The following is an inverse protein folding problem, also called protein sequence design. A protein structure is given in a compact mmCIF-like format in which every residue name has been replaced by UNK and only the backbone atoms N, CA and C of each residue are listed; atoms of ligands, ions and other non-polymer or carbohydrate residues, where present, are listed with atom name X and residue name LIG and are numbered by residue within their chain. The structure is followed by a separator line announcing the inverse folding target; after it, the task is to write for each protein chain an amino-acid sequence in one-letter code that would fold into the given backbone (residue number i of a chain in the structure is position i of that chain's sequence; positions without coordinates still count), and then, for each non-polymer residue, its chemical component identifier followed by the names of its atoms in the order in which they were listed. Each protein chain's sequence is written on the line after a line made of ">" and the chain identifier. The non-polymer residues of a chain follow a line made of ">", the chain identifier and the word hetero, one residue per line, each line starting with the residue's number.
data_IF_491294064842
#
_entry.id   IF_491294064842
#
_cell.length_a   1.000
_cell.length_b   1.000
_cell.length_c   1.000
_cell.angle_alpha   90.00
_cell.angle_beta   90.00
_cell.angle_gamma   90.00
#
_symmetry.space_group_name_H-M   'P 1'
#
loop_
_entity.id
_entity.type
_entity.pdbx_description
1 polymer ?
#
# COMPACT_ATOMS: atom_id res chain seq x y z
N UNK A 1 -9.81 2.36 7.78
CA UNK A 1 -8.21 2.83 7.33
C UNK A 1 -7.89 4.38 7.24
N UNK A 2 -7.50 5.36 8.04
CA UNK A 2 -6.99 6.60 7.88
C UNK A 2 -5.48 6.26 8.23
N UNK A 3 -4.50 6.88 6.95
CA UNK A 3 -3.19 7.10 6.99
C UNK A 3 -2.80 8.69 7.41
N UNK A 4 -2.19 8.29 8.70
CA UNK A 4 -1.50 9.86 9.34
C UNK A 4 -0.03 9.58 9.20
N UNK A 5 1.11 9.20 8.65
CA UNK A 5 2.24 9.17 8.34
C UNK A 5 2.84 8.23 7.49
N UNK A 6 3.43 8.70 6.68
CA UNK A 6 4.26 7.37 5.35
C UNK A 6 5.80 8.23 5.33
N UNK A 7 6.57 6.84 5.62
CA UNK A 7 8.20 7.27 5.20
C UNK A 7 8.45 6.41 4.41
N UNK A 8 9.04 6.68 3.16
CA UNK A 8 9.80 5.89 2.09
C UNK A 8 11.29 6.16 1.93
N UNK A 9 11.92 5.33 2.44
CA UNK A 9 13.57 5.41 2.54
C UNK A 9 13.63 4.27 1.46
N UNK A 10 14.89 4.70 0.09
CA UNK A 10 15.79 4.10 -0.71
C UNK A 10 14.80 2.98 -1.63
N UNK A 11 13.19 3.54 -1.99
CA UNK A 11 12.46 2.70 -2.96
C UNK A 11 12.58 4.37 -3.91
N UNK A 12 12.45 3.01 -5.17
CA UNK A 12 12.15 4.28 -6.59
C UNK A 12 12.47 5.50 -6.81
N UNK A 13 12.03 6.62 -7.49
CA UNK A 13 13.37 8.25 -7.02
C UNK A 13 13.29 8.37 -5.80
N UNK A 14 12.67 7.57 -4.53
CA UNK A 14 12.90 8.53 -3.02
C UNK A 14 14.11 7.60 -2.33
N UNK A 15 15.11 8.64 -2.26
CA UNK A 15 16.25 8.35 -1.28
C UNK A 15 15.89 8.60 0.26
N UNK A 16 15.04 9.45 0.42
CA UNK A 16 14.60 9.60 1.87
C UNK A 16 13.07 10.62 1.48
N UNK A 17 11.99 10.84 2.35
CA UNK A 17 10.83 11.28 1.85
C UNK A 17 9.65 10.84 3.42
N UNK A 18 9.39 11.62 4.06
CA UNK A 18 8.50 11.69 4.87
C UNK A 18 7.03 12.23 4.44
N UNK A 19 5.57 12.22 4.75
CA UNK A 19 4.57 12.56 4.64
C UNK A 19 4.09 12.72 6.01
N UNK A 20 3.79 13.86 6.81
CA UNK A 20 3.81 14.08 7.97
C UNK A 20 2.17 14.01 8.13
N UNK A 21 1.52 13.52 9.32
CA UNK A 21 0.63 13.92 9.96
C UNK A 21 -0.17 15.01 9.38
N UNK A 22 0.00 16.11 9.45
CA UNK A 22 -0.39 17.48 9.27
C UNK A 22 -0.89 17.39 7.34
N UNK A 23 0.13 17.11 6.72
CA UNK A 23 0.05 16.50 5.11
C UNK A 23 -1.15 15.38 4.74
N UNK A 24 -0.83 14.58 5.61
CA UNK A 24 -2.13 13.70 5.46
C UNK A 24 -3.56 14.37 5.95
N UNK A 25 -3.77 15.31 6.47
CA UNK A 25 -4.78 16.04 7.71
C UNK A 25 -5.38 16.94 6.48
N UNK A 26 -4.06 17.43 6.04
CA UNK A 26 -4.76 18.81 4.73
C UNK A 26 -5.80 17.86 3.76
N UNK A 27 -4.65 16.94 3.24
CA UNK A 27 -5.44 15.49 2.17
C UNK A 27 -6.76 15.38 2.85
N UNK A 28 -6.99 14.88 3.48
CA UNK A 28 -8.33 14.27 4.37
C UNK A 28 -9.47 15.45 4.63
N UNK A 29 -8.82 16.76 4.55
CA UNK A 29 -9.92 17.73 4.74
C UNK A 29 -10.21 18.45 3.33
N UNK A 30 -9.67 17.67 2.36
CA UNK A 30 -9.75 18.00 0.60
C UNK A 30 -10.07 16.68 0.43
N UNK A 31 -11.73 16.88 0.19
CA UNK A 31 -12.59 15.68 -0.64
C UNK A 31 -11.84 15.02 -1.73
N UNK A 32 -10.61 15.70 -2.56
CA UNK A 32 -10.17 15.29 -3.47
C UNK A 32 -8.70 16.28 -3.80
N UNK A 33 -7.87 15.39 -3.91
CA UNK A 33 -6.71 15.73 -4.15
C UNK A 33 -5.61 15.49 -5.76
N UNK A 34 -4.81 15.70 -6.04
CA UNK A 34 -3.91 15.54 -7.16
C UNK A 34 -2.77 15.47 -7.24
N UNK A 35 -2.45 14.37 -7.20
CA UNK A 35 -0.42 13.49 -7.28
C UNK A 35 -0.31 14.13 -8.77
N UNK A 36 0.49 15.12 -8.76
CA UNK A 36 0.85 15.57 -10.13
C UNK A 36 2.79 15.31 -10.54
N UNK A 37 3.32 15.48 -11.42
CA UNK A 37 4.86 15.62 -12.07
C UNK A 37 4.85 14.31 -13.38
N UNK A 38 6.32 14.52 -13.38
CA UNK A 38 6.92 14.03 -14.82
C UNK A 38 6.92 12.29 -14.60
N UNK A 39 6.59 11.71 -15.81
CA UNK A 39 6.43 10.19 -15.45
C UNK A 39 8.08 9.48 -14.63
N UNK A 40 8.09 8.77 -14.39
CA UNK A 40 8.83 8.50 -13.26
C UNK A 40 9.36 8.85 -12.09
N UNK A 41 8.09 10.13 -11.91
CA UNK A 41 8.84 10.75 -10.61
C UNK A 41 8.17 10.49 -9.19
N UNK A 42 7.79 8.90 -9.48
CA UNK A 42 7.41 7.58 -8.48
C UNK A 42 5.78 7.77 -7.84
N UNK A 43 5.34 8.61 -8.57
CA UNK A 43 3.60 8.38 -8.13
C UNK A 43 3.30 6.69 -8.20
N UNK A 44 3.52 5.91 -8.87
CA UNK A 44 3.02 4.47 -8.70
C UNK A 44 4.06 4.23 -7.40
N UNK A 45 5.47 4.32 -7.60
CA UNK A 45 6.02 3.69 -6.31
C UNK A 45 5.45 4.39 -5.02
N UNK A 46 4.91 5.41 -4.95
CA UNK A 46 3.99 6.19 -3.42
C UNK A 46 3.16 5.10 -2.86
N UNK A 47 1.99 4.72 -3.88
CA UNK A 47 1.49 3.55 -3.89
C UNK A 47 1.70 2.01 -3.55
N UNK A 48 2.81 1.84 -4.07
CA UNK A 48 3.90 0.50 -3.84
C UNK A 48 4.11 0.11 -2.75
N UNK A 49 4.89 1.81 -2.20
CA UNK A 49 5.63 1.73 -0.85
C UNK A 49 4.05 1.02 0.26
N UNK A 50 2.85 1.94 0.03
CA UNK A 50 1.83 1.42 1.01
C UNK A 50 1.99 0.09 0.85
N UNK A 51 1.45 -0.65 -0.30
CA UNK A 51 1.28 -2.18 -0.30
C UNK A 51 2.07 -2.73 -0.02
N UNK A 52 3.59 -2.18 -0.09
CA UNK A 52 4.98 -2.94 0.45
C UNK A 52 4.70 -2.71 2.17
N UNK A 53 4.60 -1.82 3.01
CA UNK A 53 4.72 -1.78 4.43
C UNK A 53 3.27 -2.54 4.64
N UNK A 54 2.24 -2.40 4.35
CA UNK A 54 0.83 -3.74 4.74
C UNK A 54 1.02 -5.13 4.34
N UNK A 55 1.78 -5.29 3.49
CA UNK A 55 1.79 -6.67 2.61
C UNK A 55 3.13 -7.18 2.42
N UNK A 56 4.35 -6.70 2.45
CA UNK A 56 5.32 -7.22 1.65
C UNK A 56 5.33 -7.32 0.76
N UNK A 57 4.95 -6.93 -0.30
CA UNK A 57 4.18 -7.10 -1.63
C UNK A 57 3.86 -6.29 -1.90
N UNK A 58 4.34 -5.97 -3.95
CA UNK A 58 4.09 -4.62 -4.95
C UNK A 58 2.88 -4.67 -5.57
N UNK A 59 2.55 -3.39 -6.29
CA UNK A 59 1.39 -3.38 -6.57
C UNK A 59 1.60 -4.23 -8.19
N UNK A 60 2.50 -4.72 -8.94
CA UNK A 60 2.75 -5.51 -10.14
C UNK A 60 2.95 -6.80 -9.75
N UNK A 61 2.15 -8.17 -10.36
CA UNK A 61 2.55 -9.35 -9.94
C UNK A 61 3.91 -10.01 -10.43
N UNK A 62 4.25 -9.30 -11.83
CA UNK A 62 5.37 -9.41 -12.44
C UNK A 62 6.67 -8.36 -11.63
N UNK A 63 6.86 -7.62 -10.64
CA UNK A 63 7.56 -6.67 -10.60
C UNK A 63 7.60 -7.31 -9.12
N UNK A 64 9.16 -7.80 -8.89
CA UNK A 64 9.17 -7.80 -7.26
C UNK A 64 9.34 -7.52 -6.68
N UNK A 65 9.50 -7.42 -5.38
CA UNK A 65 9.76 -6.01 -4.65
C UNK A 65 11.35 -5.76 -4.42
N UNK A 66 12.39 -6.26 -4.64
CA UNK A 66 13.71 -5.87 -5.27
C UNK A 66 14.30 -4.59 -6.32
N UNK A 67 12.55 -5.18 -7.07
CA UNK A 67 12.70 -3.97 -8.03
C UNK A 67 12.16 -2.65 -7.67
N UNK A 68 11.83 -2.77 -6.25
CA UNK A 68 11.42 -1.36 -6.07
C UNK A 68 13.02 -0.62 -5.41
N UNK A 69 13.81 -1.18 -5.45
CA UNK A 69 15.04 -0.57 -4.39
C UNK A 69 15.34 0.43 -5.45
N UNK A 70 15.73 1.66 -4.94
CA UNK A 70 16.57 2.78 -5.67
C UNK A 70 17.92 2.64 -6.14
N UNK A 71 17.85 2.94 -7.38
CA UNK A 71 18.90 3.03 -8.67
C UNK A 71 20.10 3.69 -8.42
N UNK A 72 19.66 4.40 -7.22
CA UNK A 72 20.13 6.21 -6.91
C UNK A 72 21.15 5.52 -5.47
N UNK A 73 21.21 4.15 -5.20
CA UNK A 73 21.55 3.67 -3.73
C UNK A 73 22.53 3.14 -4.70
N UNK A 74 23.75 3.12 -3.96
CA UNK A 74 25.45 2.88 -4.78
C UNK A 74 26.06 1.78 -4.15
N UNK A 75 26.58 1.03 -4.37
CA UNK A 75 27.90 0.06 -3.64
C UNK A 75 28.60 1.41 -2.61
N UNK A 76 28.02 0.92 -0.93
CA UNK A 76 29.19 1.39 0.00
C UNK A 76 28.12 2.63 0.60
N UNK A 77 26.80 2.79 -0.15
CA UNK A 77 25.47 3.80 0.32
C UNK A 77 25.26 3.01 2.16
N UNK A 78 25.09 3.83 3.06
CA UNK A 78 24.56 3.27 4.05
C UNK A 78 22.63 3.52 4.04
N UNK A 79 22.36 3.48 2.61
CA UNK A 79 20.88 3.48 2.72
C UNK A 79 20.50 2.28 2.85
N UNK A 80 19.74 2.05 3.96
CA UNK A 80 18.72 0.23 4.28
C UNK A 80 17.34 0.97 3.72
N UNK A 81 17.17 0.44 2.28
CA UNK A 81 15.54 0.59 1.91
C UNK A 81 14.63 0.31 3.12
N UNK A 82 13.42 0.91 3.12
CA UNK A 82 12.10 1.00 4.10
C UNK A 82 11.07 1.63 3.84
N UNK A 83 10.23 1.24 4.58
CA UNK A 83 8.75 2.00 4.48
C UNK A 83 8.28 1.75 5.98
N UNK A 84 7.63 3.01 6.42
CA UNK A 84 6.96 2.67 7.48
C UNK A 84 5.90 4.09 7.04
N UNK A 85 4.86 3.01 7.69
CA UNK A 85 3.73 3.50 7.47
C UNK A 85 2.95 3.56 9.36
N UNK A 86 2.06 4.57 9.18
CA UNK A 86 1.38 4.70 10.58
C UNK A 86 -0.39 5.02 10.52
N UNK A 87 -1.04 4.59 10.67
CA UNK A 87 -2.55 4.39 9.89
C UNK A 87 -3.43 4.31 11.60
N UNK A 88 -4.60 4.84 11.35
CA UNK A 88 -5.68 4.96 12.51
C UNK A 88 -6.88 3.63 11.43
N UNK A 89 -6.62 2.74 12.30
CA UNK A 89 -7.91 1.73 12.15
C UNK A 89 -8.73 1.57 13.51
N UNK A 90 -10.27 2.07 12.90
CA UNK A 90 -11.17 2.61 14.15
C UNK A 90 -11.16 3.00 15.25
N UNK A 91 -10.06 2.46 16.26
CA UNK A 91 -9.75 3.44 17.53
C UNK A 91 -8.44 3.23 17.70
N UNK A 92 -7.42 2.12 17.04
CA UNK A 92 -6.37 1.99 17.58
C UNK A 92 -5.52 2.60 16.17
N UNK A 93 -4.31 3.17 16.89
CA UNK A 93 -2.96 3.42 15.89
C UNK A 93 -2.75 2.07 15.42
N UNK A 94 -2.38 2.00 14.28
CA UNK A 94 -1.19 1.03 13.73
C UNK A 94 0.07 1.67 12.96
N UNK A 95 1.22 1.51 13.48
CA UNK A 95 2.59 1.81 13.06
C UNK A 95 3.05 0.15 12.69
N UNK A 96 3.11 -0.09 11.34
CA UNK A 96 3.93 -1.00 10.63
C UNK A 96 5.50 -0.19 9.49
N UNK A 97 7.00 -1.24 10.12
CA UNK A 97 7.84 -1.04 9.25
C UNK A 97 8.38 -1.87 8.90
N UNK A 98 8.69 -1.55 7.52
CA UNK A 98 9.15 -2.93 7.17
C UNK A 98 10.33 -2.39 6.17
N UNK A 99 11.79 -3.78 5.90
CA UNK A 99 13.19 -3.27 5.53
C UNK A 99 13.13 -3.98 4.65
N UNK A 100 14.00 -3.70 3.38
CA UNK A 100 14.68 -5.36 2.71
C UNK A 100 16.35 -5.31 3.18
N UNK A 101 16.23 -6.27 3.59
CA UNK A 101 17.67 -6.21 4.16
C UNK A 101 18.71 -6.41 3.03
N UNK A 102 19.62 -5.85 3.12
CA UNK A 102 21.50 -5.41 2.27
C UNK A 102 21.10 -6.55 0.66
N UNK A 103 21.08 -5.58 -0.04
CA UNK A 103 21.49 -6.82 -1.64
C UNK A 103 22.32 -7.97 -1.12
N UNK A 104 22.82 -8.13 -0.47
CA UNK A 104 23.53 -9.63 -0.57
C UNK A 104 22.61 -10.38 0.21
N UNK A 105 21.86 -10.14 1.42
CA UNK A 105 20.93 -11.07 2.22
C UNK A 105 19.48 -11.05 1.44
N UNK A 106 19.33 -11.58 0.95
CA UNK A 106 18.03 -12.03 0.73
C UNK A 106 16.97 -11.92 1.83
N UNK A 107 16.22 -10.95 2.21
CA UNK A 107 14.86 -11.06 3.35
C UNK A 107 14.32 -9.97 3.37
N UNK A 108 13.26 -10.20 3.89
CA UNK A 108 12.48 -8.44 4.62
C UNK A 108 12.53 -9.16 5.93
N UNK A 109 12.54 -7.99 7.00
CA UNK A 109 12.11 -7.35 8.00
C UNK A 109 10.52 -6.45 8.39
N UNK A 110 10.10 -7.20 9.27
CA UNK A 110 8.79 -6.25 9.39
C UNK A 110 8.59 -6.17 11.01
N UNK A 111 8.15 -4.45 11.25
CA UNK A 111 8.24 -4.26 12.61
C UNK A 111 6.63 -3.77 12.88
N UNK A 112 5.64 -3.92 13.88
CA UNK A 112 4.25 -3.86 14.10
C UNK A 112 3.86 -2.96 15.91
N UNK A 113 3.69 -1.74 15.73
CA UNK A 113 3.12 -1.14 16.90
C UNK A 113 1.58 -1.23 16.92
N UNK A 114 1.12 -1.33 17.97
CA UNK A 114 -0.50 -1.13 18.23
C UNK A 114 -0.43 -0.31 19.31
N UNK A 115 -0.84 0.91 19.01
CA UNK A 115 -1.30 1.90 19.96
C UNK A 115 -0.01 2.38 20.85
N UNK A 116 1.14 2.37 20.30
CA UNK A 116 2.65 3.02 20.33
C UNK A 116 3.37 1.87 20.81
N UNK A 117 2.54 0.53 21.28
CA UNK A 117 3.77 -0.62 22.41
C UNK A 117 3.71 -1.82 21.00
N UNK A 118 5.42 -1.85 20.78
CA UNK A 118 5.58 -3.06 19.83
C UNK A 118 4.65 -4.59 20.39
N UNK A 119 3.90 -4.88 19.22
CA UNK A 119 3.55 -6.13 19.43
C UNK A 119 4.37 -7.26 18.46
N UNK A 120 4.75 -6.82 17.39
CA UNK A 120 5.69 -8.33 17.12
C UNK A 120 7.08 -7.65 16.13
N UNK A 121 8.07 -8.38 16.08
CA UNK A 121 8.82 -8.28 14.97
C UNK A 121 9.73 -9.41 13.84
N UNK A 122 8.28 -11.07 14.45
CA UNK A 122 8.60 -11.70 13.46
C UNK A 122 7.63 -11.60 11.99
N UNK A 123 8.13 -11.32 11.14
CA UNK A 123 7.39 -11.29 9.59
C UNK A 123 6.34 -12.02 9.15
N UNK A 124 6.20 -13.38 9.74
CA UNK A 124 5.09 -14.16 9.89
C UNK A 124 4.18 -13.78 10.51
N UNK A 125 4.08 -13.47 11.45
CA UNK A 125 2.93 -12.77 12.72
C UNK A 125 2.48 -11.29 12.43
N UNK A 126 3.71 -10.51 11.97
CA UNK A 126 3.40 -9.34 11.25
C UNK A 126 2.40 -8.84 10.40
N UNK A 127 2.66 -10.24 9.67
CA UNK A 127 1.62 -10.40 8.05
C UNK A 127 0.12 -11.37 8.36
N UNK A 128 0.33 -11.72 9.23
CA UNK A 128 -0.73 -12.71 9.97
C UNK A 128 -1.71 -11.54 10.85
N UNK A 129 -1.13 -10.48 11.50
CA UNK A 129 -2.25 -9.78 12.51
C UNK A 129 -2.07 -8.17 11.62
N UNK A 130 -1.82 -8.16 10.61
CA UNK A 130 -2.24 -7.18 9.58
C UNK A 130 -3.30 -7.80 8.22
N UNK A 131 -3.05 -8.97 8.20
CA UNK A 131 -3.83 -9.68 7.12
C UNK A 131 -5.15 -9.94 8.12
N UNK A 132 -5.44 -10.42 9.59
CA UNK A 132 -6.66 -10.69 10.27
C UNK A 132 -7.40 -8.91 10.17
N UNK A 133 -6.68 -7.89 10.81
CA UNK A 133 -7.22 -6.69 11.08
C UNK A 133 -7.91 -6.24 9.53
N UNK A 134 -7.07 -6.01 8.62
CA UNK A 134 -7.44 -5.74 7.32
C UNK A 134 -8.72 -6.67 6.59
N UNK A 135 -8.67 -7.56 6.74
CA UNK A 135 -9.56 -8.59 6.03
C UNK A 135 -9.52 -8.29 4.69
N UNK A 136 -8.23 -7.74 4.19
CA UNK A 136 -8.66 -7.96 2.88
C UNK A 136 -6.63 -8.52 2.22
N UNK A 137 -7.06 -9.00 1.17
CA UNK A 137 -5.62 -9.74 0.89
C UNK A 137 -4.56 -8.46 0.13
N UNK A 138 -3.51 -8.27 -0.55
CA UNK A 138 -2.46 -6.95 -1.36
C UNK A 138 -3.55 -6.82 -2.55
N UNK A 139 -4.08 -7.81 -3.23
CA UNK A 139 -4.43 -8.10 -4.41
C UNK A 139 -5.91 -7.39 -4.36
N UNK A 140 -7.07 -7.58 -3.37
CA UNK A 140 -8.44 -6.69 -3.06
C UNK A 140 -7.92 -5.40 -2.59
N UNK A 141 -7.01 -5.09 -1.43
CA UNK A 141 -6.62 -3.87 -0.60
C UNK A 141 -5.85 -2.93 -2.42
N UNK A 142 -5.18 -3.37 -3.33
CA UNK A 142 -5.36 -2.98 -4.41
C UNK A 142 -6.14 -2.15 -5.18
N UNK A 143 -7.19 -2.71 -5.80
CA UNK A 143 -8.11 -3.11 -6.20
C UNK A 143 -9.24 -1.86 -5.18
N UNK A 144 -9.29 -1.63 -4.04
CA UNK A 144 -10.15 -0.75 -3.14
C UNK A 144 -9.44 0.71 -3.49
N UNK A 145 -7.79 0.29 -3.49
CA UNK A 145 -6.97 2.10 -3.34
C UNK A 145 -6.82 2.75 -4.41
N UNK A 146 -6.56 1.40 -5.77
CA UNK A 146 -6.34 2.11 -6.77
C UNK A 146 -7.21 1.40 -7.61
N UNK A 147 -7.89 2.87 -8.52
CA UNK A 147 -8.87 2.55 -9.53
C UNK A 147 -7.74 2.03 -10.68
N UNK A 148 -8.34 0.63 -11.39
CA UNK A 148 -7.38 0.14 -12.73
C UNK A 148 -7.75 0.83 -13.78
N UNK A 149 -6.40 1.43 -14.58
CA UNK A 149 -6.10 1.88 -15.17
C UNK A 149 -6.74 1.81 -16.83
N UNK A 150 -8.08 2.12 -17.39
CA UNK A 150 -8.36 1.26 -17.99
C UNK A 150 -9.81 0.68 -17.83
N UNK A 151 -10.13 -0.24 -16.97
CA UNK A 151 -11.34 -0.95 -16.36
C UNK A 151 -12.43 0.01 -15.90
N UNK A 152 -11.92 1.03 -15.00
CA UNK A 152 -12.86 1.71 -14.48
C UNK A 152 -13.58 2.87 -16.13
N UNK A 153 -13.09 2.78 -16.73
CA UNK A 153 -13.50 3.37 -18.25
C UNK A 153 -14.93 2.66 -18.90
N UNK A 154 -14.50 1.19 -19.06
CA UNK A 154 -15.66 0.55 -19.16
C UNK A 154 -16.77 0.27 -18.24
N UNK A 155 -16.65 0.60 -16.83
CA UNK A 155 -17.61 0.51 -16.15
C UNK A 155 -18.50 2.12 -16.27
N UNK A 156 -17.67 2.85 -16.38
CA UNK A 156 -18.68 4.18 -16.66
C UNK A 156 -19.45 4.30 -17.97
N UNK A 157 -18.40 3.61 -18.87
CA UNK A 157 -19.77 3.86 -20.12
C UNK A 157 -20.48 2.22 -20.48
N UNK A 158 -20.18 1.56 -19.95
CA UNK A 158 -21.17 0.62 -19.49
C UNK A 158 -22.90 0.94 -19.47
N UNK A 159 -23.72 -0.07 -20.37
CA UNK A 159 -25.46 0.41 -19.71
C UNK A 159 -25.37 -0.38 -18.63
N UNK A 160 -26.32 0.67 -17.82
CA UNK A 160 -26.99 0.38 -16.65
C UNK A 160 -27.35 -1.04 -15.87
N UNK A 161 -27.61 -2.27 -17.00
CA UNK A 161 -27.75 -3.16 -16.81
C UNK A 161 -26.17 -4.20 -16.48
N UNK A 162 -25.25 -3.80 -17.19
CA UNK A 162 -24.28 -4.11 -17.04
C UNK A 162 -22.67 -3.90 -16.33
N UNK A 163 -23.21 -2.61 -15.92
CA UNK A 163 -22.60 -1.54 -14.57
C UNK A 163 -22.64 -2.32 -13.50
N UNK A 164 -23.77 -2.98 -12.85
CA UNK A 164 -23.79 -3.46 -11.47
C UNK A 164 -22.05 -4.78 -11.35
N UNK A 165 -22.57 -5.64 -12.50
CA UNK A 165 -21.54 -7.07 -12.67
C UNK A 165 -20.30 -6.70 -13.31
N UNK A 166 -19.96 -5.07 -14.10
CA UNK A 166 -18.38 -4.76 -14.03
C UNK A 166 -18.36 -3.92 -12.40
N UNK A 167 -19.03 -3.42 -11.82
CA UNK A 167 -18.18 -2.89 -10.77
C UNK A 167 -18.25 -4.47 -9.19
N UNK A 168 -19.30 -5.03 -9.71
CA UNK A 168 -19.12 -6.68 -8.82
C UNK A 168 -17.93 -7.63 -9.27
N UNK A 169 -17.34 -7.57 -10.43
CA UNK A 169 -15.66 -8.00 -11.19
C UNK A 169 -14.81 -7.43 -10.79
N UNK A 170 -14.86 -5.76 -10.31
CA UNK A 170 -13.77 -4.90 -10.47
C UNK A 170 -13.51 -4.94 -9.23
N UNK A 171 -14.26 -4.89 -8.22
CA UNK A 171 -14.25 -4.78 -6.72
C UNK A 171 -14.47 -6.11 -6.26
N UNK A 172 -14.40 -7.33 -6.75
CA UNK A 172 -14.23 -8.50 -6.51
C UNK A 172 -15.63 -9.00 -5.28
N UNK A 173 -16.80 -8.28 -5.18
CA UNK A 173 -17.89 -8.75 -4.81
C UNK A 173 -18.90 -9.64 -4.62
N UNK A 174 -18.36 -10.69 -5.46
CA UNK A 174 -19.29 -11.89 -5.91
C UNK A 174 -19.41 -12.97 -4.89
N UNK A 175 -19.00 -12.43 -4.10
CA UNK A 175 -18.88 -13.19 -2.34
C UNK A 175 -20.11 -12.30 -1.88
N UNK A 176 -20.43 -11.06 -1.87
CA UNK A 176 -21.83 -10.84 -1.22
C UNK A 176 -22.81 -10.73 -2.09
N UNK A 177 -22.75 -10.83 -3.64
CA UNK A 177 -23.80 -10.93 -4.29
C UNK A 177 -24.60 -12.48 -3.74
N UNK A 178 -24.11 -13.78 -3.54
CA UNK A 178 -23.90 -14.73 -3.01
C UNK A 178 -25.07 -14.53 -1.60
N UNK A 179 -24.82 -13.81 -0.92
CA UNK A 179 -25.11 -13.19 0.87
C UNK A 179 -26.68 -12.30 -0.18
N UNK A 180 -27.22 -12.27 -1.10
CA UNK A 180 -28.25 -11.26 -1.38
C UNK A 180 -29.33 -12.08 -2.22
N UNK A 181 -28.44 -13.62 -2.50
CA UNK A 181 -29.90 -14.58 -3.48
C UNK A 181 -30.01 -15.25 -2.13
N UNK A 182 -29.76 -15.25 -0.92
CA UNK A 182 -30.59 -16.05 0.35
C UNK A 182 -31.64 -14.97 1.04
#
# INVERSE_FOLDING_TARGET
>A
MLPLELTIKGFGPYLGVSISEEEFRLLQDSRLFLIFGEIGAGKTTLFDAILFALYGETSFPERKVEHLISHHIKPGDRVVPEVGLRFLFGKEEIKVVRRLRALALRGQEAYLWINGRLRSNKLTEVNQILKDMLKLDAKQFKKVLLLPQGEYREVLLAERRERLALFERLFQLEIFSKLEEY
#
